data_IF_970913107440
#
_entry.id   IF_970913107440
#
_cell.length_a   1.000
_cell.length_b   1.000
_cell.length_c   1.000
_cell.angle_alpha   90.00
_cell.angle_beta   90.00
_cell.angle_gamma   90.00
#
_symmetry.space_group_name_H-M   'P 1'
#
loop_
_entity.id
_entity.type
_entity.pdbx_description
1 polymer ?
#
# COMPACT_ATOMS: atom_id res chain seq x y z
N UNK A 1 19.04 16.49 34.63
CA UNK A 1 18.33 16.48 33.38
C UNK A 1 18.51 16.98 32.06
N UNK A 2 19.35 16.72 31.09
CA UNK A 2 19.90 17.42 29.71
C UNK A 2 18.79 17.39 28.87
N UNK A 3 18.55 18.95 28.59
CA UNK A 3 17.33 19.50 27.95
C UNK A 3 18.32 19.45 26.24
N UNK A 4 17.22 18.52 25.34
CA UNK A 4 17.85 18.68 24.02
C UNK A 4 18.05 19.97 23.50
N UNK A 5 17.97 21.31 24.16
CA UNK A 5 18.32 22.29 23.77
C UNK A 5 19.86 23.01 24.10
N UNK A 6 20.14 22.15 25.02
CA UNK A 6 21.88 22.08 25.24
C UNK A 6 22.79 21.68 24.46
N UNK A 7 22.19 20.76 23.25
CA UNK A 7 22.99 20.09 22.93
C UNK A 7 23.42 21.18 20.88
N UNK A 8 24.38 21.30 20.99
CA UNK A 8 25.16 21.81 19.29
C UNK A 8 24.02 20.99 18.34
N UNK A 9 23.42 22.12 17.43
CA UNK A 9 22.88 21.97 16.37
C UNK A 9 22.85 20.59 15.37
N UNK A 10 24.14 20.84 15.33
CA UNK A 10 24.57 18.97 14.64
C UNK A 10 23.86 17.68 14.72
N UNK A 11 24.25 18.14 16.31
CA UNK A 11 23.94 16.71 17.81
C UNK A 11 22.56 16.61 16.94
N UNK A 12 21.85 17.79 17.31
CA UNK A 12 20.44 17.84 17.19
C UNK A 12 19.62 16.77 15.91
N UNK A 13 20.45 17.64 15.18
CA UNK A 13 20.10 16.95 13.74
C UNK A 13 20.52 15.84 13.58
N UNK A 14 21.39 15.46 13.40
CA UNK A 14 21.57 13.49 13.26
C UNK A 14 20.36 13.15 14.42
N UNK A 15 20.47 13.26 15.74
CA UNK A 15 19.32 12.57 16.49
C UNK A 15 17.77 12.56 15.57
N UNK A 16 17.63 14.10 14.85
CA UNK A 16 16.37 13.50 14.50
C UNK A 16 16.03 13.29 13.18
N UNK A 17 17.05 13.01 11.98
CA UNK A 17 17.35 12.07 11.22
C UNK A 17 17.11 10.81 11.16
N UNK A 18 16.94 10.29 12.68
CA UNK A 18 16.84 9.04 13.11
C UNK A 18 15.13 8.67 13.18
N UNK A 19 14.56 9.98 12.84
CA UNK A 19 13.24 9.78 13.45
C UNK A 19 12.44 9.40 12.09
N UNK A 20 11.28 8.34 12.15
CA UNK A 20 10.22 8.84 10.81
C UNK A 20 9.50 10.22 11.08
N UNK A 21 9.64 10.16 10.05
CA UNK A 21 8.43 11.43 9.43
C UNK A 21 7.69 12.19 10.14
N UNK A 22 6.74 11.31 10.80
CA UNK A 22 5.36 11.65 11.67
C UNK A 22 6.14 11.76 13.09
N UNK A 23 6.84 10.92 13.72
CA UNK A 23 7.52 11.23 14.83
C UNK A 23 8.12 12.57 15.07
N UNK A 24 8.66 13.03 13.82
CA UNK A 24 9.49 14.36 13.88
C UNK A 24 8.67 15.72 13.58
N UNK A 25 7.28 14.93 12.87
CA UNK A 25 6.27 16.51 12.81
C UNK A 25 5.61 16.41 14.12
N UNK A 26 5.81 15.46 14.90
CA UNK A 26 5.23 15.66 16.63
C UNK A 26 5.95 16.14 17.15
N UNK A 27 7.70 16.03 17.09
CA UNK A 27 8.35 16.72 17.73
C UNK A 27 8.36 18.56 17.54
N UNK A 28 8.55 18.49 16.12
CA UNK A 28 8.28 19.89 15.58
C UNK A 28 7.18 20.79 16.16
N UNK A 29 6.15 20.52 16.30
CA UNK A 29 5.00 20.66 16.86
C UNK A 29 5.06 20.99 18.78
N UNK A 30 5.87 19.99 19.06
CA UNK A 30 6.00 20.30 20.48
C UNK A 30 6.78 20.48 21.34
N UNK A 31 8.15 20.69 20.34
CA UNK A 31 9.33 21.93 20.85
C UNK A 31 9.41 23.23 20.52
N UNK A 32 10.34 23.79 21.08
CA UNK A 32 10.91 25.57 20.91
C UNK A 32 10.75 25.71 19.20
N UNK A 33 10.99 27.13 18.98
CA UNK A 33 11.13 27.39 17.86
C UNK A 33 12.18 26.96 16.83
N UNK A 34 13.59 26.96 17.80
CA UNK A 34 14.90 26.34 17.45
C UNK A 34 14.75 24.78 16.51
N UNK A 35 14.25 23.93 17.59
CA UNK A 35 14.16 22.72 17.04
C UNK A 35 12.97 22.63 15.67
N UNK A 36 11.92 23.53 15.81
CA UNK A 36 11.01 22.93 14.61
C UNK A 36 11.80 23.48 13.86
N UNK A 37 12.74 24.61 13.53
CA UNK A 37 13.50 24.77 12.64
C UNK A 37 14.66 24.03 11.91
N UNK A 38 15.19 23.07 12.66
CA UNK A 38 16.06 21.79 12.69
C UNK A 38 14.72 20.70 12.02
N UNK A 39 13.56 20.53 12.06
CA UNK A 39 13.03 19.88 11.70
C UNK A 39 12.17 20.13 10.64
N UNK A 40 12.23 21.49 10.20
CA UNK A 40 11.17 22.25 8.66
C UNK A 40 12.05 21.51 7.10
N UNK A 41 13.68 21.07 7.03
CA UNK A 41 14.15 20.71 6.07
C UNK A 41 13.67 19.10 5.85
N UNK A 42 13.71 18.64 6.81
CA UNK A 42 14.15 17.50 6.94
C UNK A 42 12.23 16.39 7.33
N UNK A 43 11.61 17.58 6.97
CA UNK A 43 10.11 17.30 7.02
C UNK A 43 9.55 17.51 5.20
N UNK A 44 10.30 18.31 4.54
CA UNK A 44 10.08 18.72 3.07
C UNK A 44 9.37 17.13 2.23
N UNK A 45 10.05 16.23 2.64
CA UNK A 45 9.01 14.45 1.67
C UNK A 45 8.12 14.74 2.54
N UNK A 46 7.57 14.76 3.66
CA UNK A 46 6.13 14.72 4.23
C UNK A 46 5.36 15.88 3.68
N UNK A 47 5.60 17.07 3.18
CA UNK A 47 4.59 18.10 2.59
C UNK A 47 4.34 18.11 1.23
N UNK A 48 5.59 17.42 0.87
CA UNK A 48 6.03 17.16 -0.89
C UNK A 48 4.53 16.27 -1.03
N UNK A 49 4.70 14.90 -0.38
CA UNK A 49 3.55 13.76 -0.32
C UNK A 49 2.14 14.33 0.15
N UNK A 50 2.30 15.13 0.94
CA UNK A 50 0.74 15.87 0.90
C UNK A 50 0.22 16.48 0.30
N UNK A 51 0.88 17.65 -0.61
CA UNK A 51 0.73 18.01 -1.70
C UNK A 51 0.33 17.07 -2.66
N UNK A 52 0.97 16.54 -3.41
CA UNK A 52 1.14 15.84 -4.53
C UNK A 52 -0.12 14.53 -4.43
N UNK A 53 0.14 14.17 -3.21
CA UNK A 53 -1.95 13.28 -2.71
C UNK A 53 -3.18 14.36 -3.12
N UNK A 54 -2.77 15.58 -2.81
CA UNK A 54 -3.95 16.29 -2.91
C UNK A 54 -4.53 16.35 -4.30
N UNK A 55 -2.92 16.65 -5.29
CA UNK A 55 -2.96 16.66 -6.73
C UNK A 55 -3.92 16.09 -7.38
N UNK A 56 -3.05 14.86 -6.49
CA UNK A 56 -3.57 13.50 -6.85
C UNK A 56 -5.49 13.22 -7.24
N UNK A 57 -5.55 13.66 -5.99
CA UNK A 57 -7.26 13.64 -5.44
C UNK A 57 -8.19 14.56 -6.50
N UNK A 58 -7.54 15.64 -6.82
CA UNK A 58 -7.95 16.63 -7.69
C UNK A 58 -7.94 16.45 -9.33
N UNK A 59 -7.24 15.23 -9.59
CA UNK A 59 -6.78 14.69 -10.82
C UNK A 59 -8.17 13.09 -11.08
N UNK A 60 -8.00 12.87 -9.95
CA UNK A 60 -8.35 11.23 -10.17
C UNK A 60 -10.01 11.15 -9.32
N UNK A 61 -9.91 12.08 -8.59
CA UNK A 61 -10.91 12.17 -7.63
C UNK A 61 -10.61 11.43 -6.32
N UNK A 62 -11.97 10.81 -5.50
CA UNK A 62 -12.13 10.56 -3.89
C UNK A 62 -11.08 9.43 -4.22
N UNK A 63 -10.70 8.91 -2.88
CA UNK A 63 -9.81 7.29 -2.71
C UNK A 63 -10.64 6.38 -3.41
N UNK A 64 -10.29 5.48 -4.22
CA UNK A 64 -10.97 4.37 -4.54
C UNK A 64 -11.56 3.61 -3.02
N UNK A 65 -12.35 2.65 -3.00
CA UNK A 65 -13.32 2.45 -2.18
C UNK A 65 -13.31 0.49 -2.22
N UNK A 66 -12.29 -0.07 -3.34
CA UNK A 66 -12.47 -1.41 -3.22
C UNK A 66 -10.80 -1.90 -3.09
N UNK A 67 -10.01 -1.34 -2.66
CA UNK A 67 -8.86 -1.50 -1.68
C UNK A 67 -8.88 -3.20 -1.19
N UNK A 68 -8.18 -3.80 -1.50
CA UNK A 68 -7.72 -5.30 -0.65
C UNK A 68 -8.27 -4.91 0.70
N UNK A 69 -9.59 -5.60 0.91
CA UNK A 69 -9.75 -5.64 2.44
C UNK A 69 -9.34 -6.44 2.88
N UNK A 70 -8.76 -6.79 4.63
CA UNK A 70 -8.02 -7.93 4.90
C UNK A 70 -8.92 -8.96 4.50
N UNK A 71 -9.05 -9.77 3.71
CA UNK A 71 -9.74 -11.01 3.76
C UNK A 71 -9.58 -12.14 5.15
N UNK A 72 -10.87 -12.73 5.25
CA UNK A 72 -10.44 -13.89 6.67
C UNK A 72 -10.74 -12.99 8.22
N UNK A 73 -10.79 -11.67 7.90
CA UNK A 73 -11.73 -11.12 9.25
C UNK A 73 -12.34 -11.35 10.36
N UNK A 74 -13.39 -12.32 9.35
CA UNK A 74 -14.69 -12.79 9.83
C UNK A 74 -14.14 -14.00 10.51
N UNK A 75 -13.20 -14.80 10.02
CA UNK A 75 -12.45 -16.38 10.85
C UNK A 75 -11.67 -15.79 11.97
N UNK A 76 -11.42 -14.35 12.31
CA UNK A 76 -10.76 -13.58 13.75
C UNK A 76 -11.96 -13.55 14.59
N UNK A 77 -12.50 -14.72 15.07
CA UNK A 77 -13.72 -14.56 16.36
C UNK A 77 -13.01 -14.82 17.69
N UNK A 78 -13.39 -14.27 18.91
CA UNK A 78 -13.44 -14.29 20.15
C UNK A 78 -12.23 -15.75 20.67
N UNK A 79 -12.19 -16.48 20.16
CA UNK A 79 -12.24 -17.76 20.44
C UNK A 79 -11.00 -17.96 19.70
N UNK A 80 -11.05 -17.50 18.47
CA UNK A 80 -9.57 -18.34 17.27
C UNK A 80 -8.23 -18.44 17.97
N UNK A 81 -7.65 -19.76 17.76
CA UNK A 81 -6.40 -19.78 18.69
C UNK A 81 -4.92 -18.22 18.10
N UNK A 82 -5.65 -18.18 16.67
CA UNK A 82 -4.92 -17.24 15.67
C UNK A 82 -5.34 -15.88 16.88
N UNK A 83 -6.01 -15.72 16.85
CA UNK A 83 -6.36 -14.32 17.92
C UNK A 83 -5.18 -14.39 19.06
N UNK A 84 -5.05 -15.08 19.60
CA UNK A 84 -3.82 -14.92 20.58
C UNK A 84 -2.64 -14.76 19.76
N UNK A 85 -2.18 -15.72 19.16
CA UNK A 85 -0.79 -15.56 18.30
C UNK A 85 -0.33 -14.11 17.92
N UNK A 86 -1.34 -13.58 17.67
CA UNK A 86 -1.25 -12.06 16.65
C UNK A 86 -1.06 -11.06 18.24
N UNK A 87 -1.39 -11.37 19.41
CA UNK A 87 -1.28 -10.79 20.38
C UNK A 87 -2.38 -10.08 20.15
N UNK A 88 -3.74 -10.14 20.08
CA UNK A 88 -5.35 -9.40 20.71
C UNK A 88 -5.66 -10.04 21.58
N UNK A 89 -6.13 -9.54 22.22
CA UNK A 89 -7.02 -9.79 23.82
C UNK A 89 -8.65 -10.07 23.56
N UNK A 90 -9.43 -10.69 24.03
CA UNK A 90 -11.10 -10.57 23.78
C UNK A 90 -11.09 -9.14 23.57
N UNK A 91 -10.45 -7.97 24.34
CA UNK A 91 -10.91 -6.79 24.26
C UNK A 91 -10.85 -5.50 23.11
N UNK A 92 -10.00 -6.31 22.03
CA UNK A 92 -9.46 -5.13 21.02
C UNK A 92 -10.82 -5.42 19.93
N UNK A 93 -11.18 -4.77 19.74
CA UNK A 93 -12.15 -4.26 19.02
C UNK A 93 -12.06 -4.13 17.14
N UNK A 94 -11.38 -5.32 16.58
CA UNK A 94 -11.45 -5.35 14.78
C UNK A 94 -12.33 -4.79 14.08
N UNK A 95 -11.90 -3.77 13.49
CA UNK A 95 -12.88 -3.05 12.65
C UNK A 95 -12.02 -3.25 11.20
N UNK A 96 -12.48 -3.30 9.87
CA UNK A 96 -11.94 -2.60 8.53
C UNK A 96 -12.34 -1.01 9.25
N UNK A 97 -11.02 -0.11 8.78
CA UNK A 97 -10.90 0.80 8.53
C UNK A 97 -11.98 1.39 8.00
N UNK A 98 -12.27 2.51 7.72
CA UNK A 98 -13.53 3.31 7.51
C UNK A 98 -13.75 3.73 6.34
N UNK A 99 -14.26 3.27 5.14
CA UNK A 99 -13.87 3.36 3.88
C UNK A 99 -13.52 5.36 3.89
N UNK A 100 -12.55 5.82 3.08
CA UNK A 100 -12.09 7.12 2.82
C UNK A 100 -11.18 7.21 3.51
N UNK A 101 -10.14 6.94 4.70
CA UNK A 101 -8.76 6.77 4.98
C UNK A 101 -7.62 6.22 4.17
N UNK A 102 -6.95 6.80 3.55
CA UNK A 102 -5.96 6.14 3.14
C UNK A 102 -5.10 5.68 4.04
N UNK A 103 -4.70 3.98 4.16
CA UNK A 103 -4.00 3.31 5.11
C UNK A 103 -2.72 3.47 5.36
N UNK A 104 -2.78 4.85 7.02
CA UNK A 104 -1.11 5.30 6.89
C UNK A 104 -0.57 4.11 7.77
N UNK A 105 0.62 3.59 6.83
CA UNK A 105 1.38 2.71 7.43
C UNK A 105 2.90 3.12 7.83
N UNK A 106 3.12 4.04 8.19
CA UNK A 106 4.35 4.83 8.52
C UNK A 106 4.75 4.76 10.18
N UNK A 107 4.35 3.13 10.60
CA UNK A 107 4.88 2.65 11.44
C UNK A 107 5.65 1.80 10.52
N UNK A 108 5.94 1.34 9.24
CA UNK A 108 6.56 0.76 8.44
C UNK A 108 7.52 1.98 7.76
N UNK A 109 8.87 1.81 7.45
CA UNK A 109 9.89 2.76 6.62
C UNK A 109 10.54 1.80 5.47
N UNK A 110 9.89 2.16 4.58
CA UNK A 110 10.10 1.74 3.15
C UNK A 110 11.43 2.19 2.15
N UNK A 111 12.55 1.90 2.26
CA UNK A 111 13.79 1.78 1.61
C UNK A 111 13.81 1.38 0.19
N UNK A 112 12.95 0.36 0.05
CA UNK A 112 13.41 -0.49 -1.53
C UNK A 112 14.21 -1.73 -1.46
N UNK A 113 14.78 -1.90 0.09
CA UNK A 113 15.14 -3.08 0.40
C UNK A 113 14.58 -4.04 0.79
N UNK A 114 13.10 -4.27 0.72
CA UNK A 114 11.78 -4.98 0.84
C UNK A 114 12.51 -6.34 2.21
N UNK A 115 12.99 -5.79 3.00
CA UNK A 115 13.62 -6.61 4.44
C UNK A 115 12.19 -6.91 5.38
N UNK A 116 10.51 -6.07 5.24
CA UNK A 116 9.94 -6.34 5.70
C UNK A 116 8.76 -7.39 4.70
N UNK A 117 9.66 -7.72 4.14
CA UNK A 117 8.82 -8.61 2.72
C UNK A 117 9.14 -10.44 3.07
N UNK A 118 8.66 -10.73 4.20
CA UNK A 118 9.38 -12.13 5.26
C UNK A 118 8.96 -13.55 3.81
N UNK A 119 10.10 -14.37 3.86
CA UNK A 119 9.12 -16.05 3.51
C UNK A 119 7.54 -16.19 4.29
N UNK A 120 7.02 -17.20 3.67
CA UNK A 120 5.98 -16.94 3.83
C UNK A 120 6.20 -18.66 5.06
N UNK A 121 5.06 -18.61 5.73
CA UNK A 121 5.04 -19.94 6.82
C UNK A 121 5.09 -21.21 5.61
N UNK A 122 5.74 -22.20 5.92
CA UNK A 122 5.83 -23.74 4.74
C UNK A 122 4.07 -24.20 4.44
N UNK A 123 3.46 -23.83 5.64
CA UNK A 123 2.04 -24.65 5.35
C UNK A 123 1.30 -23.24 3.91
N UNK A 124 1.65 -22.34 4.39
CA UNK A 124 1.03 -21.03 3.37
C UNK A 124 1.80 -21.15 1.80
N UNK A 125 3.04 -21.23 1.82
CA UNK A 125 3.69 -21.35 0.95
C UNK A 125 3.10 -22.90 -0.21
N UNK A 126 3.04 -24.10 0.52
CA UNK A 126 2.82 -25.35 0.07
C UNK A 126 1.35 -25.26 -0.69
N UNK A 127 0.30 -24.49 0.18
CA UNK A 127 -0.76 -24.40 -0.21
C UNK A 127 -0.86 -23.32 -1.66
N UNK A 128 -0.26 -22.06 -1.08
CA UNK A 128 0.07 -21.24 -2.78
C UNK A 128 0.41 -21.86 -3.86
N UNK A 129 1.68 -22.77 -3.81
CA UNK A 129 2.30 -23.47 -4.74
C UNK A 129 1.27 -23.12 -6.38
N UNK A 130 -0.05 -23.77 -6.35
CA UNK A 130 -0.68 -23.83 -7.52
C UNK A 130 -1.13 -22.46 -7.95
N UNK A 131 -0.72 -21.61 -7.01
CA UNK A 131 -1.54 -20.24 -7.45
C UNK A 131 -1.13 -18.86 -8.07
N UNK A 132 0.26 -19.16 -8.04
CA UNK A 132 1.83 -18.64 -8.33
C UNK A 132 1.32 -18.83 -10.33
N UNK A 133 1.36 -17.61 -10.94
CA UNK A 133 0.85 -17.03 -12.54
C UNK A 133 2.29 -16.11 -12.72
N UNK A 134 3.14 -16.38 -13.25
CA UNK A 134 3.80 -15.24 -14.33
C UNK A 134 5.65 -15.73 -13.75
N UNK A 135 6.11 -15.46 -14.43
CA UNK A 135 7.59 -15.44 -14.19
C UNK A 135 8.46 -13.58 -14.40
N UNK A 136 8.89 -13.58 -13.41
CA UNK A 136 9.83 -12.06 -13.26
C UNK A 136 10.34 -11.62 -14.31
N UNK A 137 9.83 -10.38 -14.74
CA UNK A 137 10.46 -9.41 -15.42
C UNK A 137 12.10 -9.33 -15.99
N UNK A 138 12.28 -9.99 -17.19
CA UNK A 138 13.35 -10.20 -17.20
C UNK A 138 13.57 -9.93 -19.05
N UNK A 139 14.86 -9.59 -19.58
CA UNK A 139 15.19 -9.25 -21.02
C UNK A 139 14.32 -8.15 -21.70
N UNK A 140 13.80 -8.20 -22.79
CA UNK A 140 13.67 -7.25 -23.56
C UNK A 140 12.46 -6.54 -23.07
N UNK A 141 11.48 -7.06 -22.22
CA UNK A 141 10.08 -6.35 -21.96
C UNK A 141 10.56 -5.87 -20.37
N UNK A 142 12.06 -5.31 -20.17
CA UNK A 142 12.80 -4.56 -19.44
C UNK A 142 13.01 -3.14 -19.52
N UNK A 143 13.88 -3.54 -21.04
CA UNK A 143 14.40 -3.10 -21.51
C UNK A 143 13.40 -1.56 -22.44
N UNK A 144 12.30 -2.68 -23.02
CA UNK A 144 11.47 -2.09 -23.69
C UNK A 144 10.87 -0.56 -23.08
N UNK A 145 10.70 -1.09 -21.02
CA UNK A 145 10.39 -0.31 -20.54
C UNK A 145 10.56 0.78 -20.04
N UNK A 146 11.90 0.32 -19.58
CA UNK A 146 12.90 1.08 -19.38
C UNK A 146 13.50 2.59 -20.58
N UNK A 147 13.31 2.07 -21.68
CA UNK A 147 13.71 3.24 -23.12
C UNK A 147 12.36 3.67 -23.26
N UNK A 148 10.88 3.30 -23.16
CA UNK A 148 10.09 4.57 -22.93
C UNK A 148 10.08 5.31 -22.01
N UNK A 149 10.13 4.87 -20.62
CA UNK A 149 10.10 6.00 -19.45
C UNK A 149 10.77 6.74 -19.94
N UNK A 150 12.70 6.46 -20.55
CA UNK A 150 13.81 7.60 -20.64
C UNK A 150 13.01 8.45 -21.40
N UNK A 151 12.13 8.08 -22.58
CA UNK A 151 12.02 9.31 -23.72
C UNK A 151 10.75 9.70 -23.36
N UNK A 152 9.90 9.11 -22.85
CA UNK A 152 8.65 10.12 -22.04
C UNK A 152 9.24 10.89 -20.89
N UNK A 153 10.72 10.63 -20.69
CA UNK A 153 11.25 11.34 -19.25
C UNK A 153 10.13 11.33 -17.76
N UNK A 154 9.87 9.69 -18.05
CA UNK A 154 9.16 9.48 -16.42
C UNK A 154 10.50 8.78 -15.78
N UNK A 155 10.64 9.11 -14.03
CA UNK A 155 11.38 7.82 -13.64
C UNK A 155 10.43 7.10 -12.70
N UNK A 156 10.90 5.78 -13.53
CA UNK A 156 10.13 4.64 -12.58
C UNK A 156 10.93 4.13 -11.22
N UNK A 157 10.28 4.09 -9.86
CA UNK A 157 10.49 3.62 -8.68
C UNK A 157 11.67 2.27 -8.87
N UNK A 158 12.67 2.71 -8.06
CA UNK A 158 13.88 1.88 -7.96
C UNK A 158 13.08 0.04 -7.51
N UNK A 159 12.76 0.55 -6.28
CA UNK A 159 11.61 -0.33 -5.77
C UNK A 159 11.04 -1.05 -6.61
N UNK A 160 10.32 -0.82 -7.58
CA UNK A 160 9.42 -1.46 -8.45
C UNK A 160 10.19 -2.13 -9.45
N UNK A 161 11.44 -1.82 -10.20
CA UNK A 161 12.20 -2.26 -11.22
C UNK A 161 12.69 -3.43 -9.88
N UNK A 162 13.23 -3.51 -9.06
CA UNK A 162 14.13 -4.45 -8.17
C UNK A 162 12.59 -5.80 -7.73
N UNK A 163 11.43 -5.19 -7.30
CA UNK A 163 10.60 -6.48 -6.77
C UNK A 163 10.12 -6.83 -8.48
N UNK A 164 9.81 -6.49 -9.80
CA UNK A 164 9.37 -7.20 -10.56
C UNK A 164 10.50 -7.92 -11.42
N UNK A 165 11.70 -7.69 -10.95
CA UNK A 165 12.60 -8.68 -11.76
C UNK A 165 12.82 -9.86 -10.67
N UNK A 166 12.55 -10.02 -9.37
CA UNK A 166 12.67 -10.66 -8.92
C UNK A 166 11.60 -11.69 -8.28
N UNK A 167 11.41 -12.55 -9.31
CA UNK A 167 10.83 -13.96 -8.76
C UNK A 167 10.32 -14.31 -7.52
N UNK A 168 11.95 -14.46 -6.31
CA UNK A 168 11.41 -14.87 -4.92
C UNK A 168 10.67 -13.81 -4.07
N UNK A 169 10.88 -12.63 -4.80
CA UNK A 169 9.97 -11.38 -4.28
C UNK A 169 8.47 -11.46 -4.38
N UNK A 170 8.35 -11.92 -5.49
CA UNK A 170 7.15 -11.85 -5.82
C UNK A 170 6.45 -12.93 -5.40
N UNK A 171 7.36 -14.30 -5.38
CA UNK A 171 6.48 -15.72 -4.58
C UNK A 171 6.40 -15.63 -3.33
N UNK A 172 6.63 -14.20 -2.66
CA UNK A 172 6.29 -14.03 -1.50
C UNK A 172 4.99 -13.75 -0.65
N UNK A 173 4.81 -12.90 -2.27
CA UNK A 173 3.10 -12.50 -2.05
C UNK A 173 2.22 -13.45 -2.35
N UNK A 174 1.37 -13.91 -1.21
CA UNK A 174 0.27 -14.66 -1.19
C UNK A 174 -0.59 -14.44 -1.92
N UNK A 175 -1.92 -14.56 -2.62
CA UNK A 175 -2.98 -14.46 -3.27
C UNK A 175 -3.97 -15.25 -3.39
N UNK A 176 -4.78 -15.00 -2.51
CA UNK A 176 -6.37 -15.78 -2.20
C UNK A 176 -7.42 -15.76 -3.82
N UNK A 177 -7.06 -14.65 -4.23
CA UNK A 177 -7.25 -14.39 -5.97
C UNK A 177 -6.70 -14.96 -6.51
N UNK A 178 -5.63 -15.78 -6.72
CA UNK A 178 -4.85 -15.66 -8.12
C UNK A 178 -4.16 -14.55 -8.75
N UNK A 179 -3.61 -13.47 -7.91
CA UNK A 179 -3.13 -12.77 -8.49
C UNK A 179 -1.63 -12.93 -9.10
N UNK A 180 -1.67 -12.37 -10.21
CA UNK A 180 -0.70 -12.14 -11.09
C UNK A 180 0.91 -10.75 -10.83
N UNK A 181 1.64 -10.96 -10.91
CA UNK A 181 2.45 -10.20 -10.99
C UNK A 181 3.05 -10.30 -12.79
N UNK A 182 2.72 -9.34 -13.68
CA UNK A 182 3.17 -9.41 -15.03
C UNK A 182 3.11 -7.51 -15.44
N UNK A 183 3.93 -7.38 -16.52
CA UNK A 183 3.68 -6.06 -16.89
C UNK A 183 2.79 -6.40 -17.98
N UNK A 184 1.70 -5.38 -18.24
CA UNK A 184 0.49 -5.54 -19.26
C UNK A 184 1.32 -5.24 -20.57
N UNK A 185 1.06 -5.58 -21.86
CA UNK A 185 1.79 -5.47 -22.98
C UNK A 185 1.49 -3.96 -23.35
N UNK A 186 2.43 -3.50 -24.12
CA UNK A 186 3.16 -2.18 -24.27
C UNK A 186 3.93 -1.51 -23.23
N UNK A 187 4.08 -2.29 -22.16
CA UNK A 187 4.17 -1.40 -21.32
C UNK A 187 4.34 -0.12 -20.29
N UNK A 188 4.49 1.22 -21.10
CA UNK A 188 4.13 2.37 -20.51
C UNK A 188 2.63 2.72 -21.31
N UNK A 189 2.02 2.98 -20.61
CA UNK A 189 0.52 3.59 -21.01
C UNK A 189 0.77 4.84 -20.92
N UNK A 190 0.19 6.01 -21.98
CA UNK A 190 -0.17 7.17 -21.34
C UNK A 190 -1.57 7.31 -21.12
N UNK A 191 -1.81 7.80 -20.56
CA UNK A 191 -3.70 8.20 -19.57
C UNK A 191 -3.83 10.06 -20.20
N UNK A 192 -4.81 9.14 -21.05
CA UNK A 192 -5.40 10.83 -21.56
C UNK A 192 -5.88 11.74 -20.76
N UNK A 193 -5.35 13.07 -21.37
CA UNK A 193 -5.25 14.45 -20.82
C UNK A 193 -6.70 14.64 -19.83
N UNK A 194 -7.98 14.40 -20.60
CA UNK A 194 -9.08 14.19 -19.80
C UNK A 194 -9.10 13.10 -18.62
N UNK A 195 -8.71 12.53 -18.50
CA UNK A 195 -8.56 11.92 -17.43
C UNK A 195 -8.15 12.53 -15.92
N UNK A 196 -7.31 12.95 -16.34
CA UNK A 196 -6.38 13.52 -15.25
C UNK A 196 -5.72 14.99 -15.13
N UNK A 197 -7.58 15.89 -15.54
CA UNK A 197 -7.36 17.31 -15.43
C UNK A 197 -6.22 17.98 -16.64
N UNK A 198 -6.40 17.37 -17.43
CA UNK A 198 -5.69 18.04 -18.86
C UNK A 198 -4.03 17.75 -18.13
N UNK A 199 -3.81 17.41 -16.88
CA UNK A 199 -1.90 16.88 -16.69
C UNK A 199 -1.46 15.99 -17.82
N UNK A 200 -0.18 15.58 -17.70
CA UNK A 200 0.15 14.92 -18.33
C UNK A 200 0.43 13.57 -17.52
N UNK A 201 0.59 11.82 -17.79
CA UNK A 201 0.48 11.35 -16.73
C UNK A 201 0.55 9.67 -17.49
N UNK A 202 1.48 8.86 -17.16
CA UNK A 202 1.33 7.44 -17.83
C UNK A 202 1.12 6.29 -16.49
N UNK A 203 0.87 5.14 -16.88
CA UNK A 203 0.79 4.35 -16.41
C UNK A 203 1.55 2.79 -16.87
N UNK A 204 1.99 1.69 -15.73
CA UNK A 204 2.37 0.65 -15.90
C UNK A 204 1.18 -0.45 -15.16
N UNK A 205 0.93 -1.06 -15.88
CA UNK A 205 0.15 -2.09 -15.55
C UNK A 205 1.13 -3.19 -14.83
N UNK A 206 0.77 -3.33 -13.87
CA UNK A 206 2.28 -4.76 -12.72
C UNK A 206 1.32 -5.75 -12.22
N UNK A 207 0.27 -5.49 -12.19
CA UNK A 207 -0.63 -6.86 -11.19
C UNK A 207 -1.92 -6.87 -11.59
N UNK A 208 -2.56 -8.28 -11.84
CA UNK A 208 -3.76 -8.92 -12.45
C UNK A 208 -4.31 -9.67 -11.48
N UNK A 209 -5.73 -9.66 -10.88
CA UNK A 209 -6.42 -10.25 -9.92
C UNK A 209 -7.82 -10.74 -11.01
N UNK A 210 -8.50 -11.73 -10.98
CA UNK A 210 -9.52 -12.33 -11.27
C UNK A 210 -10.22 -11.34 -11.78
N UNK A 211 -10.83 -10.08 -11.22
CA UNK A 211 -11.65 -9.00 -11.31
C UNK A 211 -10.74 -8.04 -11.47
N UNK A 212 -9.94 -7.46 -10.96
CA UNK A 212 -8.83 -5.95 -10.86
C UNK A 212 -8.04 -5.74 -11.59
N UNK A 213 -7.57 -4.72 -12.41
CA UNK A 213 -6.33 -4.71 -12.65
C UNK A 213 -5.67 -3.80 -11.70
N UNK A 214 -4.20 -3.73 -11.43
CA UNK A 214 -3.65 -2.91 -10.44
C UNK A 214 -2.44 -1.92 -11.47
N UNK A 215 -2.38 -0.75 -10.96
CA UNK A 215 -1.36 0.19 -12.28
C UNK A 215 -0.54 1.00 -11.30
N UNK A 216 1.01 1.19 -11.79
CA UNK A 216 1.59 2.66 -11.30
C UNK A 216 1.43 3.88 -12.18
N UNK A 217 0.61 4.57 -11.57
CA UNK A 217 0.90 6.45 -12.09
C UNK A 217 2.15 6.87 -11.95
N UNK A 218 2.76 7.13 -13.19
CA UNK A 218 4.11 8.15 -13.25
C UNK A 218 3.92 9.84 -13.94
N UNK A 219 3.92 10.64 -13.25
CA UNK A 219 4.31 11.73 -13.87
C UNK A 219 5.59 12.15 -14.22
N UNK A 220 5.94 12.88 -15.47
CA UNK A 220 7.22 13.07 -15.97
C UNK A 220 7.82 14.13 -14.88
N UNK A 221 9.24 14.10 -15.20
CA UNK A 221 10.23 14.90 -14.35
C UNK A 221 10.90 14.08 -13.26
N UNK A 222 11.81 14.32 -12.61
CA UNK A 222 12.64 13.63 -11.72
C UNK A 222 12.18 13.74 -10.12
N UNK A 223 11.08 14.14 -9.78
CA UNK A 223 10.16 14.88 -8.80
C UNK A 223 9.25 14.35 -9.05
N UNK A 224 8.77 13.89 -10.15
CA UNK A 224 7.19 13.74 -10.57
C UNK A 224 6.73 12.48 -9.82
N UNK A 225 5.32 12.32 -9.57
CA UNK A 225 4.32 12.09 -8.70
C UNK A 225 4.15 10.58 -8.98
N UNK A 226 4.60 9.46 -8.16
CA UNK A 226 4.17 8.49 -8.29
C UNK A 226 2.63 7.76 -7.44
N UNK A 227 2.04 7.03 -7.95
CA UNK A 227 1.53 6.47 -6.87
C UNK A 227 0.45 5.28 -7.59
N UNK A 228 -0.44 4.40 -6.91
CA UNK A 228 -1.21 2.99 -7.72
C UNK A 228 -2.12 3.80 -7.62
N UNK A 229 -2.42 2.86 -8.83
CA UNK A 229 -4.34 3.48 -9.39
C UNK A 229 -4.71 1.80 -9.41
N UNK A 230 -6.16 1.61 -9.29
CA UNK A 230 -6.77 0.53 -9.77
C UNK A 230 -7.89 0.37 -10.96
N UNK A 231 -8.19 -0.09 -11.35
CA UNK A 231 -8.93 -0.17 -12.82
C UNK A 231 -9.87 -1.34 -12.64
N UNK A 232 -11.05 -0.83 -12.45
CA UNK A 232 -12.62 -0.84 -12.41
C UNK A 232 -13.80 -1.56 -13.88
N UNK A 233 -12.86 -2.86 -13.52
CA UNK A 233 -14.64 -3.57 -14.67
C UNK A 233 -14.10 -4.56 -13.96
N UNK A 234 -16.08 -5.19 -13.69
CA UNK A 234 -16.33 -5.93 -13.20
C UNK A 234 -16.00 -7.58 -14.50
N UNK A 235 -15.40 -7.14 -15.47
CA UNK A 235 -14.88 -8.14 -16.56
C UNK A 235 -13.36 -7.17 -17.21
N UNK A 236 -12.51 -7.73 -16.35
CA UNK A 236 -10.56 -7.80 -16.90
C UNK A 236 -10.39 -7.91 -17.95
N UNK A 237 -10.40 -7.42 -19.10
CA UNK A 237 -10.15 -8.45 -20.35
C UNK A 237 -8.63 -9.12 -20.17
N UNK A 238 -7.80 -9.10 -19.01
CA UNK A 238 -6.36 -9.42 -18.88
C UNK A 238 -6.44 -11.20 -18.82
N UNK A 239 -7.12 -11.81 -20.23
CA UNK A 239 -7.07 -13.26 -19.86
C UNK A 239 -5.76 -13.67 -19.65
N UNK A 240 -5.06 -14.48 -18.49
CA UNK A 240 -4.16 -14.73 -18.75
C UNK A 240 -4.07 -16.23 -19.44
N UNK A 241 -3.30 -15.89 -20.74
CA UNK A 241 -2.96 -16.61 -21.71
C UNK A 241 -2.43 -15.50 -22.89
N UNK A 242 -1.68 -14.74 -23.33
CA UNK A 242 -1.21 -13.81 -24.45
C UNK A 242 -2.44 -12.91 -24.81
N UNK A 243 -2.17 -11.81 -23.36
CA UNK A 243 -3.11 -10.54 -23.20
C UNK A 243 -3.32 -10.07 -24.70
N UNK A 244 -3.78 -9.99 -25.29
CA UNK A 244 -4.16 -8.63 -26.55
C UNK A 244 -4.82 -7.30 -25.14
N UNK A 245 -4.14 -6.16 -25.40
CA UNK A 245 -4.84 -5.14 -25.12
C UNK A 245 -6.13 -4.82 -26.13
N UNK A 246 -7.15 -4.77 -26.09
CA UNK A 246 -7.93 -4.35 -27.01
C UNK A 246 -7.51 -3.21 -27.67
N UNK A 247 -7.11 -3.28 -28.75
CA UNK A 247 -6.23 -2.57 -29.92
C UNK A 247 -7.67 -1.59 -30.48
N UNK A 248 -7.68 -0.24 -29.92
CA UNK A 248 -8.45 1.17 -30.42
C UNK A 248 -9.92 0.63 -30.45
N UNK A 249 -10.82 0.63 -29.28
CA UNK A 249 -11.98 1.35 -29.21
C UNK A 249 -11.88 2.80 -29.32
N UNK A 250 -12.02 3.08 -30.88
CA UNK A 250 -12.87 3.94 -31.53
C UNK A 250 -13.08 5.02 -30.91
N UNK A 251 -14.15 4.62 -30.09
CA UNK A 251 -15.04 5.73 -29.41
C UNK A 251 -14.83 5.77 -27.64
N UNK A 252 -13.24 5.71 -27.08
CA UNK A 252 -13.08 6.09 -26.06
C UNK A 252 -13.59 7.21 -26.22
N UNK A 253 -14.66 7.90 -25.19
CA UNK A 253 -14.65 9.76 -25.22
C UNK A 253 -13.86 10.57 -24.41
N UNK A 254 -12.72 10.14 -23.86
CA UNK A 254 -11.75 10.53 -23.02
C UNK A 254 -10.55 10.53 -23.93
N UNK A 255 -10.32 10.14 -25.05
CA UNK A 255 -9.25 9.91 -25.77
C UNK A 255 -9.22 11.34 -27.24
N UNK A 256 -8.38 12.47 -27.24
CA UNK A 256 -8.38 13.12 -27.80
C UNK A 256 -7.77 13.23 -29.16
N UNK A 257 -7.80 13.89 -30.19
CA UNK A 257 -6.99 13.83 -31.23
C UNK A 257 -5.49 13.91 -30.78
N UNK A 258 -5.56 15.03 -30.00
CA UNK A 258 -4.25 15.54 -29.24
C UNK A 258 -3.48 14.57 -28.14
N UNK A 259 -4.35 13.51 -27.65
CA UNK A 259 -3.43 12.52 -27.30
C UNK A 259 -3.26 11.47 -27.94
N UNK A 260 -3.68 11.43 -29.29
CA UNK A 260 -3.35 10.45 -30.34
C UNK A 260 -1.98 11.01 -30.99
N UNK A 261 -1.92 12.25 -31.19
CA UNK A 261 -0.77 12.51 -31.88
C UNK A 261 0.19 12.19 -31.16
N UNK A 262 0.28 13.07 -29.59
CA UNK A 262 1.03 12.84 -29.00
C UNK A 262 1.56 11.36 -28.26
N UNK A 263 0.93 10.81 -28.17
CA UNK A 263 1.36 9.04 -28.16
C UNK A 263 2.14 8.25 -28.90
N UNK A 264 1.60 8.89 -30.65
CA UNK A 264 2.32 8.22 -31.57
C UNK A 264 3.84 9.33 -31.87
N UNK A 265 4.35 10.55 -31.76
CA UNK A 265 5.15 11.30 -31.32
C UNK A 265 6.15 10.21 -30.26
N UNK A 266 5.36 10.01 -28.86
CA UNK A 266 5.71 9.39 -28.24
C UNK A 266 6.32 7.68 -28.46
N UNK A 267 5.94 7.18 -29.40
CA UNK A 267 5.44 5.88 -29.59
C UNK A 267 5.64 5.28 -28.52
N UNK A 268 4.21 5.83 -27.38
CA UNK A 268 3.79 4.97 -26.34
C UNK A 268 2.28 4.50 -26.98
N UNK A 269 1.73 3.58 -26.11
CA UNK A 269 0.10 3.30 -26.56
C UNK A 269 -0.83 4.16 -25.40
N UNK A 270 -1.92 4.32 -25.70
CA UNK A 270 -2.51 5.17 -24.95
C UNK A 270 -3.65 4.12 -24.10
N UNK A 271 -4.10 4.67 -22.95
CA UNK A 271 -4.82 3.66 -21.94
C UNK A 271 -6.47 4.51 -22.50
N UNK A 272 -6.71 3.56 -23.45
CA UNK A 272 -8.02 3.78 -24.65
C UNK A 272 -8.88 3.74 -23.54
N UNK A 273 -8.98 2.77 -22.84
CA UNK A 273 -9.80 1.96 -22.41
C UNK A 273 -11.48 2.53 -21.41
N UNK A 274 -12.18 2.27 -21.43
CA UNK A 274 -13.64 2.87 -21.05
C UNK A 274 -13.69 2.64 -19.55
N UNK A 275 -12.96 1.90 -19.09
CA UNK A 275 -12.52 1.52 -17.77
C UNK A 275 -12.14 2.92 -16.44
N UNK A 276 -13.25 2.64 -14.94
CA UNK A 276 -12.82 3.61 -14.14
C UNK A 276 -11.45 3.64 -13.43
N UNK A 277 -10.81 4.60 -13.51
CA UNK A 277 -9.22 4.42 -12.78
C UNK A 277 -9.96 4.80 -11.53
N UNK A 278 -9.25 4.25 -10.50
CA UNK A 278 -9.83 4.63 -8.70
C UNK A 278 -8.20 5.15 -8.58
N UNK A 279 -8.53 6.42 -7.51
CA UNK A 279 -6.91 6.13 -6.72
C UNK A 279 -6.75 5.87 -5.62
N UNK A 280 -5.60 5.29 -5.32
CA UNK A 280 -5.18 4.29 -4.15
C UNK A 280 -4.48 5.23 -3.87
N UNK A 281 -4.20 5.80 -3.82
CA UNK A 281 -3.52 7.06 -3.01
C UNK A 281 -2.07 6.24 -2.05
N UNK A 282 -1.39 5.74 -2.71
CA UNK A 282 -0.45 5.31 -2.55
C UNK A 282 0.85 5.15 -2.79
N UNK A 283 1.87 4.92 -2.41
CA UNK A 283 3.35 4.37 -3.24
C UNK A 283 3.15 3.14 -3.53
N UNK A 284 4.31 2.79 -4.23
CA UNK A 284 4.35 1.06 -4.51
C UNK A 284 4.84 0.53 -3.34
N UNK A 285 5.73 0.67 -2.76
CA UNK A 285 5.50 -0.20 -1.51
C UNK A 285 4.67 0.06 -0.32
N UNK A 286 4.30 0.94 -0.20
CA UNK A 286 3.05 1.12 0.86
C UNK A 286 1.62 -0.02 0.57
N UNK A 287 1.55 0.33 -1.15
CA UNK A 287 0.67 -0.66 -1.44
C UNK A 287 0.58 -2.34 -1.47
N UNK A 288 2.14 -2.48 -2.08
CA UNK A 288 2.49 -4.02 -1.44
C UNK A 288 2.49 -4.42 -0.15
N UNK A 289 2.88 -3.59 0.65
CA UNK A 289 2.98 -4.17 2.46
C UNK A 289 1.37 -3.97 2.43
N UNK A 290 0.72 -3.20 2.18
CA UNK A 290 -0.69 -3.66 2.37
C UNK A 290 -1.45 -4.88 2.15
N UNK A 291 -0.94 -4.79 0.68
CA UNK A 291 -1.24 -6.42 0.05
C UNK A 291 -0.80 -7.71 0.87
N UNK A 292 0.74 -7.59 0.99
CA UNK A 292 1.17 -8.50 1.54
C UNK A 292 0.76 -9.03 3.56
N UNK A 293 1.03 -8.27 4.03
CA UNK A 293 0.24 -8.39 5.13
C UNK A 293 -1.44 -8.84 5.08
N UNK A 294 -2.38 -8.14 3.88
CA UNK A 294 -3.85 -8.21 3.99
C UNK A 294 -4.01 -9.88 3.82
N UNK A 295 -3.11 -10.27 2.78
CA UNK A 295 -3.40 -11.59 2.12
C UNK A 295 -2.80 -12.58 2.99
N UNK A 296 -1.65 -12.20 4.14
CA UNK A 296 -0.66 -13.35 5.45
C UNK A 296 -1.77 -13.17 5.77
N UNK A 297 -2.55 -12.44 6.25
CA UNK A 297 -3.93 -12.46 7.25
C UNK A 297 -4.74 -13.43 6.92
N UNK A 298 -5.52 -13.32 5.89
CA UNK A 298 -6.38 -14.44 4.65
C UNK A 298 -5.71 -15.65 5.98
N UNK A 299 -4.50 -16.10 4.72
CA UNK A 299 -4.02 -17.38 5.08
C UNK A 299 -3.54 -18.04 6.29
N UNK A 300 -3.09 -16.84 7.24
CA UNK A 300 -2.76 -17.36 8.52
C UNK A 300 -4.40 -17.78 9.54
N UNK A 301 -5.02 -16.89 9.47
CA UNK A 301 -6.30 -17.34 9.24
C UNK A 301 -7.20 -18.41 9.08
N UNK A 302 -6.68 -18.87 7.89
CA UNK A 302 -7.71 -19.99 7.16
C UNK A 302 -6.82 -21.45 7.61
N UNK A 303 -5.34 -21.18 7.89
CA UNK A 303 -4.49 -22.19 8.54
C UNK A 303 -4.01 -22.45 9.22
N UNK A 304 -4.83 -21.61 10.36
CA UNK A 304 -3.85 -21.62 11.44
C UNK A 304 -2.82 -21.43 11.63
N UNK A 305 -1.58 -21.16 10.49
CA UNK A 305 -0.26 -21.14 10.72
C UNK A 305 0.16 -19.84 11.32
N UNK A 306 1.25 -20.11 12.00
CA UNK A 306 2.18 -18.85 12.58
C UNK A 306 2.53 -17.59 11.88
N UNK A 307 2.38 -16.58 12.48
CA UNK A 307 2.37 -15.02 12.02
C UNK A 307 3.82 -15.15 11.77
N UNK A 308 3.75 -14.11 10.15
CA UNK A 308 4.96 -13.57 9.97
C UNK A 308 5.38 -12.59 10.72
N UNK A 309 6.83 -12.22 10.90
CA UNK A 309 7.37 -10.48 11.10
C UNK A 309 6.56 -9.76 10.60
N UNK A 310 5.75 -8.43 11.25
CA UNK A 310 5.24 -7.58 11.54
C UNK A 310 4.28 -7.93 10.79
N UNK A 311 3.61 -8.90 10.71
CA UNK A 311 2.13 -8.90 10.69
C UNK A 311 1.05 -8.62 12.39
N UNK A 312 1.83 -9.04 12.95
CA UNK A 312 1.17 -8.41 14.73
C UNK A 312 0.83 -7.30 14.72
N UNK A 313 2.14 -6.18 14.21
CA UNK A 313 2.09 -4.54 14.18
C UNK A 313 1.36 -4.32 13.35
N UNK A 314 1.06 -4.57 11.82
CA UNK A 314 0.34 -4.79 10.91
C UNK A 314 -1.55 -5.02 11.48
N UNK A 315 -1.94 -5.88 12.26
CA UNK A 315 -2.96 -6.22 12.73
C UNK A 315 -3.31 -5.15 13.44
N UNK A 316 -2.15 -4.77 14.51
CA UNK A 316 -2.47 -4.03 15.91
C UNK A 316 -2.60 -2.37 15.20
N UNK A 317 -2.15 -1.95 14.48
CA UNK A 317 -2.16 -0.22 13.90
C UNK A 317 -3.11 -0.13 12.65
N UNK A 318 -3.84 -0.93 12.00
CA UNK A 318 -4.43 -0.91 10.87
C UNK A 318 -5.41 -1.50 11.52
N UNK A 319 -5.88 -2.64 11.83
CA UNK A 319 -7.52 -3.50 12.29
C UNK A 319 -7.65 -3.25 13.54
N UNK A 320 -6.96 -2.80 14.56
CA UNK A 320 -7.53 -2.47 16.09
C UNK A 320 -8.14 -1.07 15.98
N UNK A 321 -9.16 -0.74 16.26
CA UNK A 321 -9.91 0.42 16.12
C UNK A 321 -10.22 0.94 17.60
N UNK A 322 -10.08 0.55 18.71
CA UNK A 322 -9.93 0.39 20.11
C UNK A 322 -10.05 -0.53 20.76
N UNK A 323 -9.40 -0.75 22.18
CA UNK A 323 -9.39 -1.35 23.01
C UNK A 323 -10.91 -0.93 24.41
N UNK A 324 -11.98 -1.78 24.15
CA UNK A 324 -12.47 -1.79 24.82
C UNK A 324 -12.25 -1.78 26.55
N UNK A 325 -11.95 -0.66 27.19
CA UNK A 325 -12.12 -0.55 28.57
C UNK A 325 -13.21 -1.74 29.11
N UNK A 326 -13.12 -2.61 29.88
CA UNK A 326 -14.24 -2.78 30.64
C UNK A 326 -15.34 -1.78 30.98
N UNK A 327 -16.54 -1.39 30.64
CA UNK A 327 -17.49 -0.45 31.31
C UNK A 327 -17.89 -1.14 32.77
N UNK A 328 -17.61 -0.66 33.91
CA UNK A 328 -17.81 -1.23 35.16
C UNK A 328 -18.93 -2.04 35.11
N UNK A 329 -19.10 -3.20 35.26
CA UNK A 329 -20.50 -3.85 35.11
C UNK A 329 -21.26 -3.08 36.16
N UNK A 330 -22.53 -2.72 36.60
CA UNK A 330 -22.97 -2.30 37.01
C UNK A 330 -23.27 -3.18 38.25
N UNK A 331 -23.19 -4.36 38.24
CA UNK A 331 -22.95 -5.87 39.14
C UNK A 331 -21.68 -5.75 39.89
N UNK A 332 -20.83 -4.94 39.48
CA UNK A 332 -19.34 -5.00 39.91
C UNK A 332 -19.40 -4.20 41.28
N UNK A 333 -20.90 -3.31 41.45
CA UNK A 333 -21.01 -2.25 42.47
C UNK A 333 -21.20 -3.17 43.86
N UNK A 334 -22.02 -4.50 43.50
CA UNK A 334 -22.64 -5.46 44.49
C UNK A 334 -21.76 -6.53 45.14
N UNK A 335 -20.79 -6.49 44.42
CA UNK A 335 -19.39 -7.40 44.91
C UNK A 335 -18.98 -7.07 46.14
N UNK A 336 -18.28 -7.98 46.99
CA UNK A 336 -17.63 -8.43 48.25
C UNK A 336 -15.85 -7.76 47.56
N UNK A 337 -15.32 -6.87 48.20
CA UNK A 337 -14.02 -6.58 47.59
C UNK A 337 -13.13 -7.37 47.52
N UNK A 338 -13.47 -8.51 48.05
CA UNK A 338 -12.59 -10.12 47.21
C UNK A 338 -12.85 -10.83 46.35
N UNK A 339 -14.11 -10.38 45.71
CA UNK A 339 -14.73 -10.70 44.72
C UNK A 339 -14.58 -9.50 43.43
N UNK A 340 -14.35 -8.39 43.73
CA UNK A 340 -14.22 -7.41 43.16
C UNK A 340 -12.44 -7.83 42.75
N UNK A 341 -11.68 -7.90 43.59
CA UNK A 341 -10.24 -7.96 43.35
C UNK A 341 -9.90 -9.26 42.71
N UNK A 342 -10.58 -10.26 42.91
CA UNK A 342 -10.19 -11.57 42.01
C UNK A 342 -10.78 -11.37 40.77
N UNK A 343 -12.13 -10.65 40.41
CA UNK A 343 -12.70 -10.34 39.05
C UNK A 343 -11.47 -9.42 38.23
N UNK A 344 -11.21 -8.26 38.87
CA UNK A 344 -10.12 -7.37 38.29
C UNK A 344 -8.89 -8.01 37.90
N UNK A 345 -8.53 -9.06 38.88
CA UNK A 345 -7.35 -9.54 38.39
C UNK A 345 -7.79 -11.07 37.32
N UNK A 346 -8.54 -11.43 37.38
CA UNK A 346 -8.70 -12.24 36.14
C UNK A 346 -8.96 -11.91 34.56
N UNK A 347 -9.27 -10.03 34.93
CA UNK A 347 -9.58 -9.53 34.04
C UNK A 347 -8.43 -8.36 33.57
N UNK A 348 -7.22 -9.06 34.45
CA UNK A 348 -5.92 -7.93 33.86
C UNK A 348 -4.76 -8.92 33.45
N UNK A 349 -4.75 -10.32 33.04
CA UNK A 349 -4.05 -10.98 32.57
C UNK A 349 -4.89 -11.31 31.08
#
# INVERSE_FOLDING_TARGET
>A
MVTLTLLPHETILEILSHLPLKQLETVAKTFNHPITDICLPLLQPLFKSRRDRKDLVRAFGEFGQRFPVPHGLESLDLDSPVRKTLGLSRRDVIKLPRRRRTLDMDFMEFHGDFDWLKPLPKSVSDDMAGHYRGPALIGTALDDLLSSAERVGVTIPPAFLKFMQNEELQLRIPSHHAGAFHLTSGGLLRIPKARIGGRVGYAIGFLSYLIDGVMLYLEPGKDGICSVLTDMEDECPYEVDGVNVPHEEEDCPYVTQEDRDDSKAQKVEILAHGCTLELVGMDFETYLANLYYSEVLYWVCRLEAEPVPGLVEYVKYMLVERREIPKKPKEIEDLTEDARRQTIADLLQ
#
